data_IF_284951394928
#
_entry.id   IF_284951394928
#
_cell.length_a   1.000
_cell.length_b   1.000
_cell.length_c   1.000
_cell.angle_alpha   90.00
_cell.angle_beta   90.00
_cell.angle_gamma   90.00
#
_symmetry.space_group_name_H-M   'P 1'
#
loop_
_entity.id
_entity.type
_entity.pdbx_description
1 polymer ?
#
# COMPACT_ATOMS: atom_id res chain seq x y z
N UNK A 1 -12.14 26.27 30.47
CA UNK A 1 -12.53 24.85 29.82
C UNK A 1 -11.44 25.38 27.91
N UNK A 2 -10.72 24.88 28.09
CA UNK A 2 -9.61 24.90 26.93
C UNK A 2 -10.09 24.27 26.12
N UNK A 3 -10.80 24.51 24.78
CA UNK A 3 -10.03 24.13 23.60
C UNK A 3 -10.16 24.83 21.85
N UNK A 4 -8.85 24.66 21.87
CA UNK A 4 -8.74 25.33 20.41
C UNK A 4 -7.12 24.65 20.32
N UNK A 5 -6.78 23.77 19.95
CA UNK A 5 -5.11 23.17 19.35
C UNK A 5 -5.31 21.69 19.58
N UNK A 6 -6.41 21.17 18.48
CA UNK A 6 -5.86 19.89 18.13
C UNK A 6 -4.97 19.94 17.45
N UNK A 7 -3.35 19.34 17.54
CA UNK A 7 -2.05 19.86 16.95
C UNK A 7 -1.92 18.76 16.08
N UNK A 8 -2.22 19.59 14.44
CA UNK A 8 -1.64 19.16 12.98
C UNK A 8 -0.70 17.68 12.75
N UNK A 9 0.31 17.81 14.09
CA UNK A 9 1.09 16.87 14.16
C UNK A 9 0.02 15.37 14.48
N UNK A 10 -0.96 15.40 15.54
CA UNK A 10 -1.56 14.49 16.32
C UNK A 10 -2.46 13.95 14.71
N UNK A 11 -2.89 15.01 14.14
CA UNK A 11 -3.62 14.02 12.73
C UNK A 11 -3.09 13.53 12.26
N UNK A 12 -1.70 14.10 12.16
CA UNK A 12 -0.92 13.51 10.54
C UNK A 12 0.00 11.54 11.12
N UNK A 13 0.37 11.89 12.51
CA UNK A 13 0.76 10.61 12.97
C UNK A 13 -0.66 9.69 12.98
N UNK A 14 -1.96 9.91 13.24
CA UNK A 14 -3.25 8.89 13.62
C UNK A 14 -2.96 8.59 11.55
N UNK A 15 -3.10 9.47 10.82
CA UNK A 15 -3.27 8.91 9.41
C UNK A 15 -2.35 7.88 8.97
N UNK A 16 -0.99 8.26 9.42
CA UNK A 16 0.29 7.83 9.09
C UNK A 16 0.24 5.90 9.61
N UNK A 17 -0.55 6.07 10.91
CA UNK A 17 -0.77 4.89 11.84
C UNK A 17 -1.78 4.01 10.87
N UNK A 18 -3.12 4.66 10.11
CA UNK A 18 -4.03 4.37 9.37
C UNK A 18 -3.16 3.64 8.04
N UNK A 19 -2.22 4.57 7.56
CA UNK A 19 -1.88 3.71 6.33
C UNK A 19 -0.64 2.82 6.44
N UNK A 20 0.02 2.83 7.66
CA UNK A 20 0.61 1.46 8.12
C UNK A 20 0.01 -0.10 7.79
N UNK A 21 -1.21 0.07 9.05
CA UNK A 21 -2.35 -0.50 9.30
C UNK A 21 -2.78 -1.17 7.75
N UNK A 22 -2.83 -0.39 7.54
CA UNK A 22 -3.83 -0.26 5.57
C UNK A 22 -2.98 -1.43 4.75
N UNK A 23 -1.91 -0.74 5.13
CA UNK A 23 -0.86 -1.75 4.10
C UNK A 23 -0.69 -3.15 4.91
N UNK A 24 -0.24 -3.41 5.79
CA UNK A 24 -0.41 -4.50 6.39
C UNK A 24 -1.11 -5.73 6.34
N UNK A 25 -2.34 -5.06 6.40
CA UNK A 25 -3.55 -5.79 5.84
C UNK A 25 -3.55 -6.15 4.40
N UNK A 26 -3.26 -5.22 3.15
CA UNK A 26 -2.95 -5.62 2.38
C UNK A 26 -2.10 -6.70 2.15
N UNK A 27 -1.01 -6.53 2.52
CA UNK A 27 -0.02 -7.30 2.46
C UNK A 27 -0.28 -8.86 3.22
N UNK A 28 -1.03 -9.00 4.37
CA UNK A 28 -0.87 -10.23 4.99
C UNK A 28 -2.78 -10.70 4.23
N UNK A 29 -3.60 -10.45 4.22
CA UNK A 29 -4.81 -10.60 3.63
C UNK A 29 -5.26 -10.60 2.57
N UNK A 30 -4.25 -10.18 1.40
CA UNK A 30 -4.71 -10.38 0.14
C UNK A 30 -5.36 -9.14 0.05
N UNK A 31 -5.58 -8.19 0.34
CA UNK A 31 -6.90 -7.79 0.03
C UNK A 31 -6.49 -6.53 -1.25
N UNK A 32 -7.17 -6.89 -2.09
CA UNK A 32 -6.64 -5.78 -3.29
C UNK A 32 -7.65 -4.46 -3.24
N UNK A 33 -8.50 -4.16 -2.92
CA UNK A 33 -9.32 -2.69 -2.06
C UNK A 33 -8.88 -2.12 -1.67
N UNK A 34 -8.10 -1.05 -1.78
CA UNK A 34 -7.32 -0.37 -0.98
C UNK A 34 -8.71 0.57 0.08
N UNK A 35 -9.98 1.41 -0.74
CA UNK A 35 -11.06 1.02 -0.09
C UNK A 35 -11.05 0.31 1.46
N UNK A 36 -11.33 -0.81 1.08
CA UNK A 36 -12.11 -1.54 2.34
C UNK A 36 -10.63 -1.80 3.03
N UNK A 37 -9.49 -1.41 2.66
CA UNK A 37 -8.44 -2.04 3.51
C UNK A 37 -8.11 -0.25 4.85
N UNK A 38 -8.41 0.63 3.86
CA UNK A 38 -8.55 1.82 4.68
C UNK A 38 -9.21 1.84 5.88
N UNK A 39 -10.98 1.45 5.20
CA UNK A 39 -12.27 1.53 6.19
C UNK A 39 -12.02 0.45 7.15
N UNK A 40 -11.31 -0.91 7.05
CA UNK A 40 -11.01 -1.65 8.11
C UNK A 40 -9.75 -0.98 8.92
N UNK A 41 -8.83 -0.81 8.81
CA UNK A 41 -7.28 -0.18 9.06
C UNK A 41 -8.00 0.90 10.28
N UNK A 42 -8.87 2.04 9.55
CA UNK A 42 -9.37 3.61 10.21
C UNK A 42 -10.17 2.53 11.80
N UNK A 43 -10.94 1.52 11.38
CA UNK A 43 -11.70 1.11 12.26
C UNK A 43 -10.82 0.42 13.67
N UNK A 44 -9.34 -0.20 13.21
CA UNK A 44 -8.62 -0.93 14.02
C UNK A 44 -7.86 0.10 15.22
N UNK A 45 -7.62 1.22 14.28
CA UNK A 45 -6.96 2.24 14.68
C UNK A 45 -8.41 3.15 16.05
N UNK A 46 -8.99 2.82 15.75
CA UNK A 46 -10.31 3.46 16.78
C UNK A 46 -10.66 4.82 16.08
N UNK A 47 -10.34 5.39 14.50
CA UNK A 47 -10.66 6.19 14.60
C UNK A 47 -12.30 6.12 13.54
N UNK A 48 -13.30 6.86 14.10
CA UNK A 48 -15.06 7.31 13.31
C UNK A 48 -15.19 8.48 12.51
N UNK A 49 -14.88 8.19 11.74
CA UNK A 49 -14.99 9.36 10.50
C UNK A 49 -14.53 9.28 9.44
N UNK A 50 -14.35 9.89 7.88
CA UNK A 50 -13.71 10.32 6.91
C UNK A 50 -12.22 11.55 6.92
N UNK A 51 -12.92 11.99 8.06
CA UNK A 51 -11.78 12.77 8.23
C UNK A 51 -10.33 11.98 8.90
N UNK A 52 -9.25 12.28 7.82
CA UNK A 52 -8.08 11.80 8.22
C UNK A 52 -7.43 10.32 7.62
N UNK A 53 -8.32 10.55 7.03
CA UNK A 53 -7.63 8.83 5.74
C UNK A 53 -6.33 9.08 5.09
N UNK A 54 -5.45 7.86 5.04
CA UNK A 54 -4.39 8.27 3.97
C UNK A 54 -4.73 7.92 2.23
N UNK A 55 -4.50 8.97 1.52
CA UNK A 55 -4.07 8.84 0.32
C UNK A 55 -4.13 7.29 -0.04
N UNK A 56 -4.58 6.91 -1.28
CA UNK A 56 -3.62 5.15 -1.83
C UNK A 56 -2.66 4.80 -2.05
N UNK A 57 -1.84 6.43 -2.26
CA UNK A 57 0.15 6.83 -2.42
C UNK A 57 -0.08 6.32 -0.70
N UNK A 58 -0.14 6.89 0.09
CA UNK A 58 0.63 6.90 1.46
C UNK A 58 0.40 5.54 1.54
N UNK A 59 -0.58 4.74 1.46
CA UNK A 59 -0.92 3.24 2.00
C UNK A 59 -0.02 2.29 0.72
N UNK A 60 0.31 2.47 -0.40
CA UNK A 60 1.80 2.10 -1.04
C UNK A 60 3.17 2.25 -0.94
N UNK A 61 3.19 3.66 -0.41
CA UNK A 61 4.43 3.91 -0.01
C UNK A 61 5.03 3.18 1.41
N UNK A 62 4.27 3.12 2.51
CA UNK A 62 3.62 1.67 3.55
C UNK A 62 3.92 0.56 3.08
N UNK A 63 3.37 -0.10 2.23
CA UNK A 63 3.14 -1.22 1.59
C UNK A 63 4.58 -1.86 0.76
N UNK A 64 5.10 -0.51 0.48
CA UNK A 64 6.72 -0.91 -0.20
C UNK A 64 7.77 -0.68 1.05
N UNK A 65 7.27 -0.11 2.10
CA UNK A 65 8.39 -0.15 3.43
C UNK A 65 8.13 -1.93 4.25
N UNK A 66 7.01 -1.89 4.41
CA UNK A 66 6.55 -3.03 5.10
C UNK A 66 7.06 -4.22 4.24
N UNK A 67 7.08 -4.68 2.84
CA UNK A 67 7.68 -5.53 1.88
C UNK A 67 9.30 -5.20 1.80
N UNK A 68 9.64 -4.41 1.99
CA UNK A 68 10.92 -4.28 2.00
C UNK A 68 11.75 -4.77 3.47
N UNK A 69 10.87 -4.44 4.73
CA UNK A 69 11.43 -4.95 5.99
C UNK A 69 10.95 -6.58 6.13
N UNK A 70 10.26 -6.80 5.65
CA UNK A 70 9.27 -8.04 5.82
C UNK A 70 9.59 -9.46 5.00
N UNK A 71 9.57 -9.01 3.45
CA UNK A 71 9.49 -9.95 2.78
C UNK A 71 10.95 -10.91 2.26
N UNK A 72 11.73 -10.02 2.70
CA UNK A 72 13.12 -11.12 2.33
C UNK A 72 13.68 -11.53 1.42
N UNK A 73 14.25 -12.43 1.00
CA UNK A 73 14.88 -12.91 -0.09
C UNK A 73 13.72 -13.86 -0.97
N UNK A 74 12.47 -14.18 0.01
CA UNK A 74 11.68 -14.72 -1.03
C UNK A 74 10.86 -13.76 -2.16
N UNK A 75 10.68 -12.79 -1.82
CA UNK A 75 9.70 -11.64 -2.17
C UNK A 75 10.77 -11.17 -3.42
N UNK A 76 12.13 -11.31 -3.02
CA UNK A 76 12.91 -10.64 -3.81
C UNK A 76 12.87 -11.80 -5.66
N UNK A 77 12.97 -12.97 -5.17
CA UNK A 77 12.78 -13.92 -5.92
C UNK A 77 11.73 -13.95 -6.82
N UNK A 78 10.66 -14.22 -5.88
CA UNK A 78 8.98 -13.58 -6.43
C UNK A 78 8.69 -12.80 -7.41
N UNK A 79 9.60 -11.95 -7.04
CA UNK A 79 9.44 -10.21 -7.78
C UNK A 79 10.07 -10.74 -9.34
N UNK A 80 11.00 -11.41 -9.68
CA UNK A 80 12.15 -11.33 -10.39
C UNK A 80 11.38 -12.45 -11.27
N UNK A 81 10.64 -13.41 -10.75
CA UNK A 81 9.67 -14.35 -11.20
C UNK A 81 8.81 -13.59 -12.06
N UNK A 82 8.05 -12.43 -11.73
CA UNK A 82 6.64 -12.04 -11.82
C UNK A 82 7.59 -11.16 -13.17
N UNK A 83 8.56 -10.54 -13.03
CA UNK A 83 9.09 -9.68 -13.78
C UNK A 83 9.58 -10.23 -15.36
N UNK A 84 10.27 -12.10 -15.33
CA UNK A 84 10.24 -12.75 -16.34
C UNK A 84 9.23 -12.99 -17.38
N UNK A 85 7.94 -13.50 -16.34
CA UNK A 85 6.65 -13.44 -16.88
C UNK A 85 5.71 -12.71 -17.74
N UNK A 86 6.27 -11.21 -16.98
CA UNK A 86 5.85 -9.83 -17.78
C UNK A 86 6.65 -9.65 -19.21
N UNK A 87 7.76 -9.39 -19.08
CA UNK A 87 8.83 -9.80 -19.92
C UNK A 87 8.49 -10.69 -20.89
N UNK A 88 8.08 -11.85 -20.91
CA UNK A 88 7.57 -12.78 -22.01
C UNK A 88 6.40 -12.34 -22.33
N UNK A 89 5.08 -11.85 -21.69
CA UNK A 89 3.88 -11.35 -22.26
C UNK A 89 4.31 -10.21 -22.89
N UNK A 90 5.10 -9.38 -23.03
CA UNK A 90 5.29 -7.93 -23.68
C UNK A 90 6.03 -8.23 -24.98
N UNK A 91 7.25 -9.42 -25.01
CA UNK A 91 7.48 -9.90 -25.85
C UNK A 91 6.43 -10.85 -26.81
N UNK A 92 5.95 -11.14 -26.79
CA UNK A 92 4.65 -11.85 -27.45
C UNK A 92 3.90 -10.36 -27.97
N UNK A 93 3.09 -9.77 -27.02
CA UNK A 93 2.07 -8.61 -27.24
C UNK A 93 2.94 -7.64 -28.17
N UNK A 94 4.43 -7.58 -28.56
CA UNK A 94 4.95 -6.48 -29.03
C UNK A 94 4.76 -5.84 -30.16
N UNK A 95 3.51 -6.01 -30.86
CA UNK A 95 2.84 -5.10 -31.85
C UNK A 95 1.65 -4.35 -31.16
N UNK A 96 1.69 -4.38 -29.93
CA UNK A 96 0.45 -3.83 -29.58
C UNK A 96 1.30 -2.87 -28.21
N UNK A 97 2.41 -2.48 -28.38
CA UNK A 97 3.74 -1.42 -27.63
C UNK A 97 2.61 -2.13 -25.91
N UNK A 98 3.35 -2.94 -25.62
CA UNK A 98 2.64 -3.00 -23.97
C UNK A 98 3.38 -2.32 -23.20
N UNK A 99 3.25 -2.10 -22.15
CA UNK A 99 4.14 -0.98 -21.02
C UNK A 99 3.01 -1.89 -19.48
N UNK A 100 4.48 -1.84 -18.82
CA UNK A 100 4.23 -2.75 -17.55
C UNK A 100 4.04 -1.57 -16.61
N UNK A 101 2.82 -1.86 -15.24
CA UNK A 101 2.48 -1.29 -14.46
C UNK A 101 2.26 -1.99 -13.25
N UNK A 102 1.85 -1.21 -12.46
CA UNK A 102 1.70 -1.32 -10.56
C UNK A 102 2.55 -2.12 -10.39
N UNK A 103 2.63 -3.10 -9.16
CA UNK A 103 3.32 -3.64 -8.16
C UNK A 103 4.61 -4.64 -8.54
N UNK A 104 4.62 -5.16 -9.86
CA UNK A 104 5.60 -5.84 -10.35
C UNK A 104 6.67 -4.74 -11.27
N UNK A 105 6.26 -3.13 -11.44
CA UNK A 105 7.32 -2.35 -12.11
C UNK A 105 7.86 -1.56 -10.45
N UNK A 106 6.57 -1.66 -9.83
CA UNK A 106 7.38 -0.58 -8.70
C UNK A 106 8.23 -1.28 -7.85
N UNK A 107 8.24 -2.60 -7.39
CA UNK A 107 9.26 -3.51 -6.62
C UNK A 107 8.33 -3.48 -5.35
#
# INVERSE_FOLDING_TARGET
MPNKGERPNQSQRLRQEVAAEAARIVATEGQRNYRLAKEKAAARVGLSGRSGLPSNSEIELELKRYQAMYGGNEHATRLADLRQAALAAMKFFHRFRPRLVGPVLEG
#
